data_IF_620438166579
#
_entry.id   IF_620438166579
#
_cell.length_a   1.000
_cell.length_b   1.000
_cell.length_c   1.000
_cell.angle_alpha   90.00
_cell.angle_beta   90.00
_cell.angle_gamma   90.00
#
_symmetry.space_group_name_H-M   'P 1'
#
loop_
_entity.id
_entity.type
_entity.pdbx_description
1 polymer ?
#
# COMPACT_ATOMS: atom_id res chain seq x y z
N UNK A 1 -33.71 48.54 -36.10
CA UNK A 1 -32.92 48.70 -35.37
C UNK A 1 -33.48 47.46 -34.52
N UNK A 2 -34.30 46.83 -34.07
CA UNK A 2 -34.73 45.98 -32.89
C UNK A 2 -34.62 44.37 -33.28
N UNK A 3 -35.03 43.81 -34.73
CA UNK A 3 -34.79 42.48 -35.21
C UNK A 3 -33.91 42.26 -35.50
N UNK A 4 -32.28 42.88 -35.16
CA UNK A 4 -30.86 43.03 -34.97
C UNK A 4 -30.41 42.65 -33.95
N UNK A 5 -31.04 42.87 -32.77
CA UNK A 5 -30.78 42.25 -31.47
C UNK A 5 -31.32 41.15 -31.28
N UNK A 6 -32.72 40.57 -31.90
CA UNK A 6 -33.29 39.95 -31.38
C UNK A 6 -32.76 38.46 -31.94
N UNK A 7 -31.69 38.54 -32.68
CA UNK A 7 -31.38 37.82 -33.70
C UNK A 7 -30.06 37.39 -32.87
N UNK A 8 -28.84 38.28 -32.30
CA UNK A 8 -28.38 38.01 -31.66
C UNK A 8 -28.38 37.16 -30.09
N UNK A 9 -29.28 37.39 -29.54
CA UNK A 9 -30.25 36.87 -28.50
C UNK A 9 -29.98 35.16 -28.56
N UNK A 10 -31.20 35.37 -29.96
CA UNK A 10 -31.22 33.70 -30.21
C UNK A 10 -29.86 32.94 -30.21
N UNK A 11 -28.54 33.34 -31.35
CA UNK A 11 -27.65 32.86 -31.49
C UNK A 11 -27.02 32.40 -30.16
N UNK A 12 -27.08 33.05 -29.20
CA UNK A 12 -26.17 32.94 -27.30
C UNK A 12 -26.50 32.16 -27.10
N UNK A 13 -28.36 32.34 -26.96
CA UNK A 13 -28.79 31.05 -26.23
C UNK A 13 -28.54 29.45 -26.78
N UNK A 14 -28.83 29.43 -28.39
CA UNK A 14 -28.48 28.54 -28.95
C UNK A 14 -26.89 27.47 -29.25
N UNK A 15 -25.95 28.29 -28.68
CA UNK A 15 -24.67 28.29 -28.30
C UNK A 15 -24.26 28.05 -27.21
N UNK A 16 -24.83 28.28 -26.15
CA UNK A 16 -25.06 27.99 -24.70
C UNK A 16 -25.87 26.80 -23.96
N UNK A 17 -27.20 26.28 -25.20
CA UNK A 17 -27.31 25.23 -25.16
C UNK A 17 -26.50 24.24 -25.59
N UNK A 18 -26.25 24.03 -25.94
CA UNK A 18 -25.20 22.66 -27.16
C UNK A 18 -24.02 22.77 -26.28
N UNK A 19 -23.53 23.71 -25.58
CA UNK A 19 -22.14 23.31 -24.35
C UNK A 19 -22.79 22.97 -23.11
N UNK A 20 -24.26 22.51 -22.69
CA UNK A 20 -24.62 21.83 -21.81
C UNK A 20 -25.00 20.36 -22.02
N UNK A 21 -24.82 19.96 -23.15
CA UNK A 21 -25.37 18.60 -23.89
C UNK A 21 -24.44 17.50 -23.75
N UNK A 22 -23.24 17.91 -23.82
CA UNK A 22 -22.11 17.44 -23.58
C UNK A 22 -21.18 16.75 -22.44
N UNK A 23 -21.64 16.99 -21.28
CA UNK A 23 -21.33 16.71 -19.89
C UNK A 23 -21.68 15.35 -19.72
N UNK A 24 -21.72 14.64 -20.16
CA UNK A 24 -21.62 13.24 -19.42
C UNK A 24 -20.89 12.89 -18.20
N UNK A 25 -21.48 12.28 -17.28
CA UNK A 25 -21.01 12.14 -16.09
C UNK A 25 -19.64 11.19 -17.05
N UNK A 26 -18.25 11.52 -16.27
CA UNK A 26 -17.64 10.30 -16.32
C UNK A 26 -17.56 9.82 -16.16
N UNK A 27 -18.15 8.30 -16.74
CA UNK A 27 -18.20 7.78 -15.35
C UNK A 27 -17.03 6.74 -15.51
N UNK A 28 -16.19 5.92 -14.06
CA UNK A 28 -15.68 5.92 -12.75
C UNK A 28 -14.66 4.87 -13.93
N UNK A 29 -13.86 4.41 -14.80
CA UNK A 29 -13.38 2.99 -15.66
C UNK A 29 -13.25 2.30 -14.48
N UNK A 30 -13.62 0.80 -15.00
CA UNK A 30 -13.34 -0.45 -14.33
C UNK A 30 -11.70 -0.71 -14.10
N UNK A 31 -11.00 -0.15 -15.20
CA UNK A 31 -9.50 -0.62 -15.30
C UNK A 31 -9.12 1.06 -15.75
N UNK A 32 -8.09 1.07 -15.43
CA UNK A 32 -7.48 2.01 -15.99
C UNK A 32 -5.55 2.07 -15.84
N UNK A 33 -4.62 2.72 -16.71
CA UNK A 33 -3.44 2.56 -17.46
C UNK A 33 -2.25 3.79 -16.61
N UNK A 34 -1.36 3.17 -16.27
CA UNK A 34 -0.10 4.19 -15.73
C UNK A 34 1.04 3.92 -17.19
N UNK A 35 1.58 4.69 -17.52
CA UNK A 35 3.04 4.44 -18.47
C UNK A 35 3.70 5.71 -18.04
N UNK A 36 5.25 5.62 -17.73
CA UNK A 36 6.09 6.02 -17.88
C UNK A 36 6.07 7.75 -18.87
N UNK A 37 5.67 7.83 -20.33
CA UNK A 37 5.09 8.50 -20.83
C UNK A 37 3.91 9.04 -20.69
N UNK A 38 3.35 9.07 -19.96
CA UNK A 38 1.54 8.95 -19.85
C UNK A 38 1.35 10.59 -19.65
N UNK A 39 0.54 11.32 -19.20
CA UNK A 39 -0.34 12.19 -18.70
C UNK A 39 -1.35 11.95 -17.74
N UNK A 40 -1.56 12.82 -16.49
CA UNK A 40 -2.47 12.75 -15.70
C UNK A 40 -3.44 13.59 -15.99
N UNK A 41 -3.35 14.40 -16.97
CA UNK A 41 -4.76 14.92 -17.38
C UNK A 41 -5.58 14.18 -18.61
N UNK A 42 -4.57 12.61 -19.28
CA UNK A 42 -5.62 11.73 -20.02
C UNK A 42 -6.49 11.21 -19.56
N UNK A 43 -7.69 10.31 -20.43
CA UNK A 43 -8.58 9.70 -19.69
C UNK A 43 -7.97 8.69 -18.94
N UNK A 44 -6.34 8.42 -18.92
CA UNK A 44 -6.37 6.82 -18.12
C UNK A 44 -6.59 5.76 -19.01
N UNK A 45 -6.70 5.65 -20.28
CA UNK A 45 -7.18 4.54 -20.98
C UNK A 45 -5.77 4.09 -21.70
N UNK A 46 -6.15 2.68 -22.18
CA UNK A 46 -4.84 2.01 -22.60
C UNK A 46 -3.78 2.42 -23.80
N UNK A 47 -4.52 3.37 -24.82
CA UNK A 47 -3.71 4.11 -25.64
C UNK A 47 -3.69 5.22 -25.28
N UNK A 48 -4.36 6.02 -24.19
CA UNK A 48 -3.59 7.46 -23.29
C UNK A 48 -3.76 7.13 -21.92
N UNK A 49 -2.61 6.68 -21.40
CA UNK A 49 -2.33 6.04 -19.97
C UNK A 49 -2.43 7.45 -19.08
N UNK A 50 -2.16 7.45 -17.87
CA UNK A 50 -1.92 8.49 -17.10
C UNK A 50 -0.13 8.66 -16.45
N UNK A 51 0.78 9.07 -16.38
CA UNK A 51 1.86 9.27 -15.66
C UNK A 51 1.71 8.81 -14.51
N UNK A 52 1.11 8.78 -13.52
CA UNK A 52 1.03 8.42 -12.15
C UNK A 52 -0.13 7.53 -11.57
N UNK A 53 0.11 6.85 -10.48
CA UNK A 53 -0.46 5.80 -9.58
C UNK A 53 -1.67 6.75 -9.34
N UNK A 54 -1.58 8.19 -8.51
CA UNK A 54 -2.46 9.10 -7.93
C UNK A 54 -3.82 9.76 -9.04
N UNK A 55 -3.10 9.77 -10.22
CA UNK A 55 -4.00 10.73 -11.26
C UNK A 55 -5.04 9.22 -11.96
N UNK A 56 -4.30 8.06 -12.25
CA UNK A 56 -4.81 6.70 -12.32
C UNK A 56 -6.21 6.63 -11.34
N UNK A 57 -5.83 6.65 -10.26
CA UNK A 57 -6.84 6.29 -9.00
C UNK A 57 -7.95 7.25 -9.50
N UNK A 58 -7.79 8.70 -9.21
CA UNK A 58 -8.56 9.77 -9.35
C UNK A 58 -9.97 9.29 -10.86
N UNK A 59 -9.19 8.59 -11.90
CA UNK A 59 -10.65 8.30 -12.60
C UNK A 59 -10.61 6.65 -12.98
N UNK A 60 -10.25 5.76 -11.63
CA UNK A 60 -10.75 4.54 -11.74
C UNK A 60 -12.14 4.40 -10.63
N UNK A 61 -12.75 3.51 -10.99
CA UNK A 61 -14.33 3.50 -10.44
C UNK A 61 -13.58 2.49 -8.81
N UNK A 62 -14.33 2.87 -7.79
CA UNK A 62 -13.99 2.00 -6.66
C UNK A 62 -14.02 0.73 -7.09
N UNK A 63 -13.31 -1.09 -6.72
CA UNK A 63 -13.20 -1.58 -6.75
C UNK A 63 -12.48 -2.32 -8.06
N UNK A 64 -12.48 -1.17 -8.79
CA UNK A 64 -11.22 -1.01 -10.01
C UNK A 64 -10.40 -1.40 -9.93
N UNK A 65 -9.03 -1.49 -10.86
CA UNK A 65 -8.07 -1.84 -11.34
C UNK A 65 -7.02 -0.87 -12.20
N UNK A 66 -5.81 -0.86 -11.61
CA UNK A 66 -4.76 0.20 -12.39
C UNK A 66 -3.75 -0.41 -12.51
N UNK A 67 -3.25 -0.80 -13.67
CA UNK A 67 -2.45 -1.52 -14.58
C UNK A 67 -1.37 -0.68 -15.09
N UNK A 68 0.04 -1.10 -14.92
CA UNK A 68 1.25 -0.69 -15.43
C UNK A 68 1.42 -0.90 -16.83
N UNK A 69 1.60 -0.02 -17.72
CA UNK A 69 1.69 -0.43 -19.31
C UNK A 69 3.52 -0.62 -19.18
N UNK A 70 4.15 -0.08 -19.29
CA UNK A 70 5.34 -0.41 -19.39
C UNK A 70 6.37 0.44 -17.56
N UNK A 71 7.61 -0.07 -17.72
CA UNK A 71 8.47 0.29 -16.59
C UNK A 71 8.80 1.24 -16.00
N UNK A 72 8.10 1.69 -14.73
CA UNK A 72 8.35 3.43 -14.62
C UNK A 72 8.49 3.71 -13.44
N UNK A 73 8.44 5.05 -13.03
CA UNK A 73 8.32 5.59 -11.54
C UNK A 73 6.91 6.47 -11.88
N UNK A 74 5.55 5.75 -11.01
CA UNK A 74 4.40 6.31 -10.98
C UNK A 74 4.08 7.13 -9.91
N UNK A 75 5.07 7.42 -8.82
CA UNK A 75 4.73 8.41 -7.73
C UNK A 75 3.74 7.94 -6.48
N UNK A 76 3.97 8.77 -5.50
CA UNK A 76 3.31 8.16 -4.23
C UNK A 76 2.05 8.21 -4.41
N UNK A 77 1.24 7.57 -3.30
CA UNK A 77 -0.44 7.36 -3.72
C UNK A 77 -1.17 7.19 -2.65
N UNK A 78 -2.05 7.89 -2.03
CA UNK A 78 -3.39 8.18 -1.24
C UNK A 78 -4.16 7.07 -1.67
N UNK A 79 -4.59 5.70 -1.29
CA UNK A 79 -5.29 5.26 -1.50
C UNK A 79 -7.11 5.43 -0.45
N UNK A 80 -7.98 5.47 -1.03
CA UNK A 80 -9.12 6.25 -0.25
C UNK A 80 -10.62 4.99 -0.44
N UNK A 81 -10.38 4.20 -1.42
CA UNK A 81 -11.14 3.30 -1.88
C UNK A 81 -10.63 1.74 -2.45
N UNK A 82 -11.57 0.74 -2.43
CA UNK A 82 -11.33 -0.46 -2.98
C UNK A 82 -10.87 -0.05 -4.46
N UNK A 83 -9.20 -1.05 -4.46
CA UNK A 83 -8.63 -0.83 -5.92
C UNK A 83 -7.66 -2.08 -5.85
N UNK A 84 -7.20 -2.66 -7.39
CA UNK A 84 -6.26 -3.06 -6.96
C UNK A 84 -5.65 -2.41 -7.64
N UNK A 85 -3.66 -2.45 -7.60
CA UNK A 85 -2.86 -1.60 -8.09
C UNK A 85 -2.07 -3.02 -8.55
N UNK A 86 -1.41 -3.07 -10.22
CA UNK A 86 -0.70 -3.78 -10.57
C UNK A 86 0.32 -3.38 -11.26
N UNK A 87 1.66 -3.39 -10.74
CA UNK A 87 2.56 -3.07 -11.52
C UNK A 87 3.11 -4.33 -12.58
N UNK A 88 2.18 -5.13 -12.78
CA UNK A 88 2.66 -6.10 -14.33
C UNK A 88 3.91 -6.77 -14.23
N UNK A 89 4.70 -6.50 -13.06
CA UNK A 89 5.83 -7.76 -13.16
C UNK A 89 7.17 -6.85 -14.00
N UNK A 90 6.25 -5.91 -14.51
CA UNK A 90 8.11 -5.05 -15.93
C UNK A 90 8.89 -4.13 -14.89
N UNK A 91 8.58 -3.61 -13.38
CA UNK A 91 9.27 -2.67 -12.94
C UNK A 91 8.78 -1.56 -12.76
N UNK A 92 7.06 -1.64 -12.20
CA UNK A 92 6.58 -0.29 -11.87
C UNK A 92 7.05 -0.36 -10.39
N UNK A 93 7.32 0.98 -9.98
CA UNK A 93 7.43 1.48 -9.33
C UNK A 93 6.94 2.92 -8.39
N UNK A 94 7.48 2.84 -7.28
CA UNK A 94 7.00 4.11 -6.42
C UNK A 94 8.27 4.43 -5.18
N UNK A 95 8.62 5.52 -5.63
CA UNK A 95 10.43 6.27 -4.86
C UNK A 95 9.15 7.39 -4.38
N UNK A 96 9.45 6.99 -3.07
CA UNK A 96 9.14 7.99 -2.05
C UNK A 96 10.54 8.80 -1.37
N UNK A 97 10.10 10.27 -0.57
CA UNK A 97 11.39 10.96 -0.11
C UNK A 97 10.53 11.47 1.14
N UNK A 98 10.93 11.60 2.27
CA UNK A 98 10.36 12.51 3.10
C UNK A 98 8.91 12.06 3.37
N UNK A 99 7.80 10.86 2.37
CA UNK A 99 6.59 10.42 2.91
C UNK A 99 6.80 9.07 2.84
N UNK A 100 5.29 8.66 2.67
CA UNK A 100 5.00 7.31 2.47
C UNK A 100 4.70 6.94 0.92
N UNK A 101 5.27 5.74 0.91
CA UNK A 101 5.22 5.52 -0.78
C UNK A 101 3.82 5.22 -0.80
N UNK A 102 3.06 4.28 -0.08
CA UNK A 102 1.51 4.28 -0.73
C UNK A 102 0.64 4.19 1.23
N UNK A 103 -0.14 5.01 1.40
CA UNK A 103 -0.98 5.36 2.46
C UNK A 103 -2.41 4.46 2.01
N UNK A 104 -2.57 3.28 2.41
CA UNK A 104 -4.38 3.23 2.78
C UNK A 104 -5.03 3.49 4.07
N UNK A 105 -5.81 4.05 3.35
CA UNK A 105 -7.14 4.94 4.29
C UNK A 105 -8.32 4.67 3.30
N UNK A 106 -8.91 3.40 3.07
CA UNK A 106 -10.00 3.01 2.51
C UNK A 106 -10.84 2.54 3.40
N UNK A 107 -12.17 2.72 2.97
CA UNK A 107 -13.73 2.46 3.78
C UNK A 107 -13.86 0.78 4.35
N UNK A 108 -14.11 0.88 5.75
CA UNK A 108 -14.00 -0.36 6.53
C UNK A 108 -14.85 -1.36 5.70
N UNK A 109 -15.15 -1.13 4.37
CA UNK A 109 -15.61 -2.40 3.47
C UNK A 109 -14.39 -2.90 2.20
N UNK A 110 -13.82 -1.55 2.11
CA UNK A 110 -13.34 -1.78 1.04
C UNK A 110 -12.02 -2.49 0.82
N UNK A 111 -11.64 -3.42 -0.21
CA UNK A 111 -10.70 -4.28 -0.14
C UNK A 111 -9.53 -3.52 -1.43
N UNK A 112 -8.06 -3.65 -0.74
CA UNK A 112 -7.21 -2.77 -1.39
C UNK A 112 -6.38 -4.24 -1.66
N UNK A 113 -5.79 -4.32 -3.01
CA UNK A 113 -4.67 -5.08 -3.28
C UNK A 113 -3.49 -4.30 -4.33
N UNK A 114 -2.11 -4.72 -3.56
CA UNK A 114 -1.51 -4.16 -4.27
C UNK A 114 -0.05 -5.32 -4.53
N UNK A 115 -0.34 -5.52 -5.97
CA UNK A 115 0.62 -6.80 -6.27
C UNK A 115 1.91 -6.05 -7.26
N UNK A 116 3.17 -6.94 -7.64
CA UNK A 116 4.15 -7.05 -8.30
C UNK A 116 4.55 -5.36 -8.41
N UNK A 117 4.51 -4.36 -6.98
CA UNK A 117 5.65 -3.28 -7.08
C UNK A 117 6.48 -3.49 -6.73
N UNK A 118 7.49 -2.22 -6.86
CA UNK A 118 8.64 -2.00 -6.27
C UNK A 118 8.59 -0.52 -5.54
N UNK A 119 8.79 -0.59 -4.49
CA UNK A 119 8.79 0.36 -3.22
C UNK A 119 10.13 0.22 -2.84
N UNK A 120 10.80 1.73 -3.62
CA UNK A 120 12.20 1.72 -3.10
C UNK A 120 11.96 3.63 -2.36
N UNK A 121 12.91 4.00 -1.46
CA UNK A 121 13.11 5.02 -0.71
C UNK A 121 14.98 5.60 -1.10
N UNK A 122 15.21 6.63 -1.50
CA UNK A 122 16.37 6.91 -2.08
C UNK A 122 17.20 7.63 -0.59
N UNK A 123 18.71 7.15 -0.29
CA UNK A 123 19.13 7.22 0.57
C UNK A 123 19.84 8.45 1.72
N UNK A 124 19.63 9.87 0.91
CA UNK A 124 19.69 11.12 1.29
C UNK A 124 18.72 11.68 1.77
N UNK A 125 17.34 11.40 1.53
CA UNK A 125 16.13 11.70 1.88
C UNK A 125 15.06 10.50 2.24
N UNK A 126 15.26 9.49 3.09
CA UNK A 126 14.70 8.17 3.18
C UNK A 126 13.26 9.01 3.26
N UNK A 127 12.56 7.85 2.67
CA UNK A 127 11.06 7.88 2.79
C UNK A 127 10.76 7.35 4.31
N UNK A 128 9.08 7.70 4.57
CA UNK A 128 8.93 7.50 6.18
C UNK A 128 8.39 5.57 6.06
N UNK A 129 7.34 5.63 5.49
CA UNK A 129 6.88 3.69 5.62
C UNK A 129 7.05 3.80 3.57
N UNK A 130 6.83 2.29 3.78
CA UNK A 130 6.87 1.91 2.41
C UNK A 130 5.59 1.45 1.71
N UNK A 131 4.74 0.84 2.46
CA UNK A 131 3.36 0.58 2.57
C UNK A 131 2.63 1.19 3.78
N UNK A 132 1.84 1.91 4.14
CA UNK A 132 1.32 2.89 5.11
C UNK A 132 0.10 2.42 5.69
N UNK A 133 -0.48 1.38 6.27
CA UNK A 133 -1.98 1.02 6.67
C UNK A 133 -2.61 1.08 7.56
N UNK A 134 -3.47 2.14 7.26
CA UNK A 134 -4.18 2.67 8.39
C UNK A 134 -5.82 2.42 8.49
N UNK A 135 -6.51 2.18 7.35
CA UNK A 135 -7.36 1.49 7.31
C UNK A 135 -8.01 1.30 6.01
N UNK A 136 -8.99 -0.11 5.89
CA UNK A 136 -9.07 -0.72 4.65
C UNK A 136 -10.62 -2.22 5.65
N UNK A 137 -10.96 -3.05 4.74
CA UNK A 137 -11.50 -4.07 5.43
C UNK A 137 -10.35 -4.96 5.27
N UNK A 138 -9.74 -5.08 3.85
CA UNK A 138 -8.52 -6.11 4.12
C UNK A 138 -7.49 -5.68 3.17
N UNK A 139 -6.54 -5.76 3.16
CA UNK A 139 -5.10 -5.41 2.13
C UNK A 139 -4.18 -6.77 2.21
N UNK A 140 -3.92 -6.48 0.70
CA UNK A 140 -3.17 -7.75 -0.03
C UNK A 140 -2.22 -7.43 -0.44
N UNK A 141 -1.23 -7.52 -0.28
CA UNK A 141 0.54 -7.52 -0.81
C UNK A 141 0.88 -8.22 -1.18
N UNK A 142 1.23 -8.46 -2.48
CA UNK A 142 1.52 -9.50 -3.39
C UNK A 142 2.55 -9.54 -4.08
N UNK A 143 3.88 -9.88 -3.82
CA UNK A 143 5.12 -9.98 -4.93
C UNK A 143 5.30 -8.48 -5.23
N UNK A 144 5.43 -8.13 -3.75
CA UNK A 144 6.01 -6.41 -3.63
C UNK A 144 7.64 -6.66 -3.36
N UNK A 145 8.46 -5.73 -3.75
CA UNK A 145 9.84 -5.47 -3.52
C UNK A 145 9.77 -4.63 -2.76
N UNK A 146 10.17 -4.09 -1.38
CA UNK A 146 10.07 -2.88 -0.76
C UNK A 146 11.30 -2.66 0.07
N UNK A 147 11.77 -1.55 -0.17
CA UNK A 147 13.53 -1.44 0.07
C UNK A 147 13.92 0.31 0.74
N UNK A 148 14.74 0.23 1.54
CA UNK A 148 15.69 1.55 1.62
C UNK A 148 14.61 2.64 2.87
N UNK A 149 13.56 2.32 3.54
CA UNK A 149 12.24 3.05 4.26
C UNK A 149 13.31 3.61 5.35
N UNK A 150 12.81 4.58 6.08
CA UNK A 150 13.65 5.06 7.08
C UNK A 150 12.79 4.57 8.42
N UNK A 151 11.51 3.70 8.23
CA UNK A 151 10.50 2.92 9.35
C UNK A 151 10.49 1.71 8.55
N UNK A 152 9.20 1.64 8.48
CA UNK A 152 8.64 0.38 8.12
C UNK A 152 8.82 -0.15 6.74
N UNK A 153 9.18 -0.94 6.34
CA UNK A 153 8.90 -1.06 5.01
C UNK A 153 7.59 -1.55 4.42
N UNK A 154 6.41 -2.44 5.75
CA UNK A 154 5.12 -2.27 5.81
C UNK A 154 4.93 -2.14 7.20
N UNK A 155 3.86 -0.92 7.37
CA UNK A 155 3.77 -0.73 8.53
C UNK A 155 2.34 -0.89 8.52
N UNK A 156 1.29 -1.28 9.81
CA UNK A 156 0.13 -1.66 9.78
C UNK A 156 -0.38 -0.80 11.45
N UNK A 157 -0.86 -0.01 11.48
CA UNK A 157 -1.44 0.74 12.40
C UNK A 157 -3.16 1.40 11.96
N UNK A 158 -3.52 0.51 12.13
CA UNK A 158 -5.21 0.74 11.71
C UNK A 158 -5.85 0.90 12.79
N UNK A 159 -6.75 2.36 12.73
CA UNK A 159 -8.27 2.88 13.20
C UNK A 159 -9.28 1.87 13.61
N UNK A 160 -9.28 0.90 12.83
CA UNK A 160 -10.82 -0.27 12.70
C UNK A 160 -9.97 -1.35 13.01
N UNK A 161 -10.62 -2.99 13.09
CA UNK A 161 -10.32 -4.02 12.73
C UNK A 161 -9.78 -3.94 11.26
N UNK A 162 -9.11 -4.90 11.00
CA UNK A 162 -8.62 -4.68 9.80
C UNK A 162 -7.45 -6.38 9.38
N UNK A 163 -7.97 -7.06 8.17
CA UNK A 163 -6.86 -8.54 7.47
C UNK A 163 -6.10 -7.74 6.93
N UNK A 164 -4.58 -8.23 6.97
CA UNK A 164 -3.50 -7.83 5.77
C UNK A 164 -3.27 -9.27 5.49
N UNK A 165 -3.00 -9.17 4.40
CA UNK A 165 -1.88 -10.27 3.65
C UNK A 165 -0.54 -10.15 2.72
N UNK A 166 0.22 -10.58 3.49
CA UNK A 166 1.41 -10.14 2.85
C UNK A 166 1.94 -11.65 1.96
N UNK A 167 2.33 -11.81 0.90
CA UNK A 167 2.56 -13.45 0.18
C UNK A 167 3.64 -13.10 -0.77
N UNK A 168 4.85 -13.56 -0.94
CA UNK A 168 5.73 -13.99 -1.73
C UNK A 168 6.13 -12.56 -1.89
N UNK A 169 7.27 -11.90 -1.36
CA UNK A 169 7.11 -10.32 -0.84
C UNK A 169 8.96 -10.40 -0.82
N UNK A 170 9.84 -9.03 -0.78
CA UNK A 170 10.95 -9.27 -0.21
C UNK A 170 10.91 -7.21 -0.01
N UNK A 171 11.20 -7.58 1.86
CA UNK A 171 10.92 -6.38 2.55
C UNK A 171 12.51 -6.43 2.81
N UNK A 172 13.22 -5.35 2.64
CA UNK A 172 14.84 -5.14 2.98
C UNK A 172 15.17 -3.91 3.26
N UNK A 173 16.90 -3.94 4.08
CA UNK A 173 17.04 -1.96 4.18
C UNK A 173 16.24 -1.17 4.55
N UNK A 174 15.08 -1.78 5.49
CA UNK A 174 14.17 -0.87 6.49
C UNK A 174 14.39 -0.78 8.05
N UNK A 175 14.15 0.17 8.66
CA UNK A 175 13.80 0.41 10.32
C UNK A 175 13.22 -1.10 10.12
N UNK A 176 12.41 -1.47 10.03
CA UNK A 176 11.18 -2.52 10.47
C UNK A 176 11.03 -3.18 9.01
N UNK A 177 11.39 -4.91 8.85
CA UNK A 177 10.53 -5.05 7.57
C UNK A 177 8.79 -5.06 7.65
N UNK A 178 8.44 -5.52 8.71
CA UNK A 178 6.78 -6.17 8.86
C UNK A 178 7.12 -4.73 10.44
N UNK A 179 5.75 -3.58 10.59
CA UNK A 179 5.41 -3.38 11.98
C UNK A 179 4.55 -3.54 12.09
N UNK A 180 3.92 -3.80 13.02
CA UNK A 180 2.13 -4.03 13.27
C UNK A 180 1.48 -3.39 14.38
N UNK A 181 1.28 -2.52 14.53
CA UNK A 181 1.14 -1.59 15.71
C UNK A 181 -0.85 -1.32 15.94
N UNK A 182 -1.24 -1.36 17.34
CA UNK A 182 -2.81 -0.91 17.51
C UNK A 182 -2.92 -0.07 18.19
N UNK A 183 -3.83 1.46 18.26
CA UNK A 183 -3.67 2.00 19.29
C UNK A 183 -5.13 1.97 19.60
N UNK A 184 -5.36 2.08 21.33
CA UNK A 184 -7.08 1.49 21.52
C UNK A 184 -7.47 0.20 21.26
N UNK A 185 -8.64 0.21 20.83
CA UNK A 185 -9.37 -0.92 21.02
C UNK A 185 -9.12 -1.85 19.81
N UNK A 186 -8.63 -1.64 18.51
CA UNK A 186 -8.55 -2.09 17.45
C UNK A 186 -7.52 -3.55 17.21
N UNK A 187 -7.85 -4.15 16.07
CA UNK A 187 -7.64 -5.74 16.79
C UNK A 187 -6.89 -5.79 15.39
N UNK A 188 -5.41 -5.85 14.50
CA UNK A 188 -5.18 -6.50 13.04
C UNK A 188 -4.96 -8.31 13.24
N UNK A 189 -5.27 -8.83 12.21
CA UNK A 189 -5.08 -10.03 12.37
C UNK A 189 -4.41 -10.00 10.65
N UNK A 190 -2.43 -10.37 10.73
CA UNK A 190 -1.95 -10.48 10.00
C UNK A 190 -1.33 -12.05 9.16
N UNK A 191 -1.58 -12.13 8.30
CA UNK A 191 -1.17 -13.55 7.80
C UNK A 191 0.39 -12.89 6.39
N UNK A 192 1.28 -13.55 6.94
CA UNK A 192 2.70 -13.36 5.90
C UNK A 192 3.40 -14.61 5.79
N UNK A 193 2.97 -15.18 4.32
CA UNK A 193 3.66 -16.05 4.15
C UNK A 193 4.82 -16.13 2.65
N UNK A 194 6.04 -16.98 2.81
CA UNK A 194 6.74 -16.98 1.81
C UNK A 194 7.37 -15.67 1.16
N UNK A 195 7.73 -14.96 2.41
CA UNK A 195 8.50 -13.36 2.45
C UNK A 195 9.49 -13.59 2.86
N UNK A 196 10.58 -12.52 2.25
CA UNK A 196 11.53 -12.37 2.68
C UNK A 196 11.90 -10.97 3.56
N UNK A 197 12.19 -10.88 4.95
CA UNK A 197 12.52 -9.99 5.61
C UNK A 197 13.80 -10.17 6.23
N UNK A 198 15.06 -9.14 5.53
CA UNK A 198 16.24 -9.03 5.01
C UNK A 198 16.50 -7.69 5.45
N UNK A 199 18.41 -8.24 6.44
CA UNK A 199 18.91 -6.31 6.60
C UNK A 199 17.71 -5.23 7.00
N UNK A 200 16.54 -5.26 7.58
CA UNK A 200 16.07 -4.46 8.31
C UNK A 200 16.91 -4.19 9.56
N UNK A 201 16.38 -3.13 10.08
CA UNK A 201 16.36 -2.96 11.63
C UNK A 201 15.73 -4.18 12.75
N UNK A 202 14.29 -4.19 12.66
CA UNK A 202 13.99 -5.98 13.02
C UNK A 202 13.24 -5.89 12.10
N UNK A 203 12.97 -7.40 11.66
CA UNK A 203 12.35 -8.38 10.61
C UNK A 203 10.91 -8.16 11.20
N UNK A 204 10.23 -8.61 11.78
CA UNK A 204 9.60 -8.65 12.15
C UNK A 204 8.34 -7.97 13.82
N UNK A 205 7.82 -6.52 13.66
CA UNK A 205 7.17 -6.62 14.77
C UNK A 205 5.95 -6.49 15.15
N UNK A 206 5.35 -7.27 16.38
CA UNK A 206 3.77 -7.38 16.69
C UNK A 206 3.57 -6.36 17.91
N UNK A 207 2.94 -5.66 18.18
CA UNK A 207 2.68 -4.91 19.09
C UNK A 207 1.42 -5.32 19.79
N UNK A 208 0.94 -4.17 20.31
CA UNK A 208 -1.01 -4.64 21.43
C UNK A 208 -1.60 -5.01 20.30
N UNK A 209 -2.72 -5.71 20.77
CA UNK A 209 -3.75 -6.30 19.71
C UNK A 209 -4.03 -6.47 18.49
N UNK A 210 -2.47 -7.41 18.65
CA UNK A 210 -2.39 -8.24 16.75
C UNK A 210 -2.57 -9.57 17.34
N UNK A 211 -2.56 -10.96 15.92
CA UNK A 211 -2.54 -11.83 15.94
C UNK A 211 -2.31 -12.01 14.66
N UNK A 212 -0.79 -12.12 14.31
CA UNK A 212 0.03 -12.30 13.54
C UNK A 212 0.44 -13.85 13.01
N UNK A 213 0.39 -14.24 12.18
CA UNK A 213 0.48 -15.52 11.29
C UNK A 213 1.73 -15.63 10.47
N UNK A 214 2.99 -16.41 10.44
CA UNK A 214 3.94 -16.29 9.46
C UNK A 214 4.21 -17.65 9.21
N UNK A 215 4.26 -17.85 7.97
CA UNK A 215 4.78 -19.19 7.49
C UNK A 215 5.72 -19.28 6.18
N UNK A 216 6.68 -20.01 5.85
CA UNK A 216 6.85 -20.18 4.91
C UNK A 216 8.33 -18.95 4.73
N UNK A 217 8.90 -18.35 5.88
CA UNK A 217 9.41 -16.81 5.56
C UNK A 217 10.72 -17.10 6.74
N UNK A 218 11.19 -16.16 6.21
CA UNK A 218 12.53 -15.93 6.90
C UNK A 218 12.93 -13.97 7.49
N UNK A 219 13.31 -14.44 8.70
CA UNK A 219 13.95 -13.17 9.16
C UNK A 219 15.24 -12.81 9.69
N UNK A 220 16.43 -12.08 8.32
CA UNK A 220 17.78 -12.85 8.60
C UNK A 220 18.26 -11.55 8.44
N UNK A 221 19.63 -11.32 9.10
CA UNK A 221 20.70 -10.20 8.80
C UNK A 221 20.13 -8.89 9.51
N UNK A 222 18.95 -8.96 9.95
CA UNK A 222 18.40 -7.63 10.64
C UNK A 222 19.40 -7.39 11.79
N UNK A 223 19.34 -5.70 11.97
CA UNK A 223 19.99 -5.35 13.03
C UNK A 223 20.09 -5.48 14.43
N UNK A 224 18.93 -5.96 14.49
CA UNK A 224 17.98 -6.10 15.66
C UNK A 224 17.37 -7.39 15.39
N UNK A 225 16.28 -7.76 16.52
CA UNK A 225 15.37 -9.02 15.89
C UNK A 225 14.99 -9.63 14.57
N UNK A 226 15.43 -10.38 14.72
CA UNK A 226 14.62 -11.23 13.44
C UNK A 226 12.54 -11.30 13.49
N UNK A 227 12.47 -11.94 14.64
CA UNK A 227 11.03 -12.33 14.80
C UNK A 227 10.23 -11.55 16.32
N UNK A 228 9.62 -10.59 16.43
CA UNK A 228 9.50 -9.80 17.77
C UNK A 228 7.86 -9.70 18.15
N UNK A 229 7.35 -10.15 19.29
CA UNK A 229 6.82 -9.70 20.14
C UNK A 229 6.74 -8.84 21.62
N UNK A 230 5.76 -7.78 21.30
CA UNK A 230 5.90 -6.67 22.20
C UNK A 230 4.62 -6.02 23.19
N UNK A 231 3.90 -5.85 23.32
CA UNK A 231 2.98 -4.94 23.64
C UNK A 231 3.28 -4.15 24.69
N UNK A 232 3.28 -2.63 24.50
CA UNK A 232 3.61 -1.78 25.38
C UNK A 232 2.49 -1.71 26.21
N UNK A 233 1.39 -1.47 26.17
CA UNK A 233 0.06 -0.57 26.95
C UNK A 233 -1.10 -2.33 27.14
N UNK A 234 -0.54 -3.17 27.30
CA UNK A 234 -0.52 -4.50 27.81
C UNK A 234 -2.42 -5.00 26.79
N UNK A 235 -2.31 -4.46 25.77
CA UNK A 235 -2.82 -5.11 24.56
C UNK A 235 -2.25 -6.79 24.33
N UNK A 236 -3.36 -7.81 24.10
CA UNK A 236 -2.61 -8.95 23.41
C UNK A 236 -1.25 -9.10 22.36
N UNK A 237 -0.82 -9.54 22.55
CA UNK A 237 0.17 -9.97 20.76
C UNK A 237 0.51 -11.21 21.01
N UNK A 238 -0.06 -11.95 19.76
CA UNK A 238 0.71 -13.05 19.39
C UNK A 238 1.43 -13.38 17.91
N UNK A 239 2.37 -13.90 18.24
CA UNK A 239 2.98 -14.24 16.59
C UNK A 239 3.02 -16.20 16.66
N UNK A 240 2.52 -16.16 15.93
CA UNK A 240 2.42 -17.70 15.09
C UNK A 240 3.40 -18.32 14.19
N UNK A 241 4.62 -18.86 14.55
CA UNK A 241 5.53 -19.09 13.30
C UNK A 241 5.63 -20.45 13.24
N UNK A 242 5.30 -20.90 11.90
CA UNK A 242 5.43 -22.17 11.21
C UNK A 242 6.11 -21.77 9.69
N UNK A 243 7.10 -23.10 9.89
CA UNK A 243 8.04 -22.98 8.92
C UNK A 243 9.05 -22.25 8.45
N UNK A 244 9.78 -21.13 9.62
CA UNK A 244 10.46 -20.02 9.37
C UNK A 244 11.62 -20.05 9.98
N UNK A 245 12.07 -18.80 9.27
CA UNK A 245 13.62 -19.01 9.85
C UNK A 245 14.18 -17.64 10.52
N UNK A 246 14.86 -17.52 11.65
CA UNK A 246 15.82 -16.78 12.04
C UNK A 246 17.10 -16.58 12.32
N UNK A 247 17.90 -16.11 11.09
CA UNK A 247 19.40 -16.28 11.02
C UNK A 247 20.23 -14.88 11.06
N UNK A 248 21.23 -14.99 11.75
CA UNK A 248 22.19 -13.98 11.62
C UNK A 248 21.87 -12.34 12.36
N UNK A 249 20.51 -12.45 12.92
CA UNK A 249 19.92 -11.13 13.71
C UNK A 249 21.00 -10.79 14.42
N UNK A 250 21.15 -9.38 14.63
CA UNK A 250 22.26 -8.86 15.51
C UNK A 250 21.53 -8.62 17.13
N UNK A 251 20.54 -9.10 16.80
CA UNK A 251 20.22 -9.28 18.64
C UNK A 251 19.49 -10.75 18.75
N UNK A 252 18.35 -10.77 18.72
CA UNK A 252 17.56 -12.25 19.09
C UNK A 252 16.78 -12.90 17.97
N UNK A 253 17.02 -13.82 17.90
CA UNK A 253 15.99 -14.69 15.98
C UNK A 253 15.01 -14.53 16.97
N UNK A 254 14.49 -15.19 17.69
CA UNK A 254 12.75 -14.75 18.05
C UNK A 254 12.82 -13.63 19.49
N UNK A 255 12.30 -13.19 19.82
CA UNK A 255 11.81 -12.21 21.25
C UNK A 255 10.42 -12.32 21.54
N UNK A 256 9.87 -12.32 22.95
CA UNK A 256 8.86 -12.62 23.05
C UNK A 256 8.90 -11.54 24.59
N UNK A 257 8.71 -10.33 24.82
CA UNK A 257 8.68 -9.59 25.62
C UNK A 257 7.06 -8.54 26.21
N UNK A 258 7.60 -8.47 27.34
CA UNK A 258 6.67 -7.38 28.36
C UNK A 258 5.49 -8.62 28.77
N UNK A 259 4.48 -8.62 29.59
CA UNK A 259 3.29 -9.26 29.60
C UNK A 259 2.36 -9.45 28.16
N UNK A 260 1.43 -10.06 28.17
CA UNK A 260 0.41 -10.59 26.89
C UNK A 260 1.06 -10.80 25.93
N UNK A 261 2.64 -10.71 25.75
CA UNK A 261 3.25 -11.52 24.36
C UNK A 261 2.89 -12.52 24.29
N UNK A 262 3.11 -13.73 23.46
CA UNK A 262 2.71 -14.94 22.70
C UNK A 262 3.90 -15.27 21.92
N UNK A 263 4.42 -16.26 22.04
CA UNK A 263 4.94 -16.59 20.73
C UNK A 263 4.68 -17.90 20.70
N UNK A 264 4.25 -18.48 19.67
CA UNK A 264 3.75 -19.77 19.49
C UNK A 264 4.62 -20.04 18.07
N UNK A 265 5.69 -21.78 18.15
CA UNK A 265 6.84 -22.38 16.87
C UNK A 265 6.17 -23.66 17.03
N UNK A 266 6.57 -23.80 14.98
CA UNK A 266 6.12 -25.11 14.54
C UNK A 266 7.27 -25.15 13.77
N UNK A 267 8.44 -25.99 13.67
CA UNK A 267 8.83 -26.39 12.38
C UNK A 267 9.87 -24.95 12.40
N UNK A 268 10.54 -24.81 13.34
CA UNK A 268 11.24 -23.11 13.19
C UNK A 268 12.96 -23.50 13.63
#
# INVERSE_FOLDING_TARGET
MQMRQLSVYVRVLAVAFIGLLAARPAAAQTQTWVSGVGSDANPCSRTAPCATFAGALSKTAAGGEIDALDPGAFGTVTITKAITIDGGGQGASVVASSTDGIAVQAGANDVVILRNLRLKSPQTFSGLQGIDVLSAKAVVIQHCDISGFAYAGINIEPNATLIVLVTDSTVVNNGWGIHVVNHGAFFSRVSVTKTTLDHNGTGLEAEDNTLVFVADSHASNNAGNGWFVRPFFGGPAQLDLDNTTASNNGNTGILSQNPTALVRVNNT
#
